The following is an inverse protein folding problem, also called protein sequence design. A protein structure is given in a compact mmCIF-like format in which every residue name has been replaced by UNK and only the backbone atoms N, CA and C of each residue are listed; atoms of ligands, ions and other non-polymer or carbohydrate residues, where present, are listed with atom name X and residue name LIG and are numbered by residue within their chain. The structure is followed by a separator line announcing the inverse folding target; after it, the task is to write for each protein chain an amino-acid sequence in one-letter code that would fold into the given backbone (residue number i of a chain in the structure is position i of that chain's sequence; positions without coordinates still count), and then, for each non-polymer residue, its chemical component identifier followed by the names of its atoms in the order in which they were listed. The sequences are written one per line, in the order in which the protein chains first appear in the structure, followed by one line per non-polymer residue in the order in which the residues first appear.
data_IF_602252814269
#
_entry.id   IF_602252814269
#
_cell.length_a   1.000
_cell.length_b   1.000
_cell.length_c   1.000
_cell.angle_alpha   90.00
_cell.angle_beta   90.00
_cell.angle_gamma   90.00
#
_symmetry.space_group_name_H-M   'P 1'
#
loop_
_entity.id
_entity.type
_entity.pdbx_description
1 polymer ?
#
# COMPACT_ATOMS: atom_id res chain seq x y z
N UNK A 1 -25.29 -5.51 5.98
CA UNK A 1 -24.40 -5.15 7.05
C UNK A 1 -23.14 -5.68 6.97
N UNK A 2 -22.28 -4.11 6.72
CA UNK A 2 -20.70 -4.11 6.65
C UNK A 2 -20.14 -4.81 7.64
N UNK A 3 -19.61 -6.00 6.90
CA UNK A 3 -18.35 -6.61 7.65
C UNK A 3 -17.33 -5.44 8.74
N UNK A 4 -17.50 -5.68 9.74
CA UNK A 4 -16.15 -4.46 9.83
C UNK A 4 -14.62 -4.98 9.69
N UNK A 5 -14.12 -5.55 9.12
CA UNK A 5 -13.07 -5.74 8.47
C UNK A 5 -12.57 -5.42 7.27
N UNK A 6 -13.81 -4.85 6.27
CA UNK A 6 -13.57 -4.44 4.90
C UNK A 6 -13.73 -3.18 5.11
N UNK A 7 -12.80 -2.93 4.05
CA UNK A 7 -12.25 -0.89 3.63
C UNK A 7 -13.34 -0.87 2.22
N UNK A 8 -13.75 -0.06 1.95
CA UNK A 8 -14.40 0.29 0.77
C UNK A 8 -12.55 0.87 -0.19
N UNK A 9 -12.84 0.82 -1.60
CA UNK A 9 -11.77 1.11 -2.21
C UNK A 9 -10.85 2.84 -1.77
N UNK A 10 -11.57 3.53 -1.51
CA UNK A 10 -11.48 4.89 -0.89
C UNK A 10 -10.99 5.11 0.76
N UNK A 11 -11.37 4.35 1.38
CA UNK A 11 -11.24 4.12 2.78
C UNK A 11 -9.36 3.49 2.74
N UNK A 12 -9.11 2.22 1.89
CA UNK A 12 -7.78 2.09 1.46
C UNK A 12 -7.03 2.93 0.85
N UNK A 13 -7.58 3.64 -0.02
CA UNK A 13 -6.39 4.75 -0.98
C UNK A 13 -5.88 5.77 0.33
N UNK A 14 -7.15 6.23 0.88
CA UNK A 14 -6.51 7.15 2.28
C UNK A 14 -5.59 6.57 2.79
N UNK A 15 -5.99 5.33 3.60
CA UNK A 15 -5.18 4.71 4.81
C UNK A 15 -3.42 4.15 3.78
N UNK A 16 -3.24 3.83 2.19
CA UNK A 16 -2.31 3.54 1.98
C UNK A 16 -1.56 5.25 1.39
N UNK A 17 -2.29 6.16 1.48
CA UNK A 17 -1.78 7.48 0.69
C UNK A 17 -2.11 7.19 -0.27
N UNK A 18 -2.53 6.86 -1.79
CA UNK A 18 -2.63 6.60 -2.87
C UNK A 18 -3.66 7.07 -3.50
N UNK A 19 -3.99 7.47 -4.39
CA UNK A 19 -5.59 7.41 -5.31
C UNK A 19 -6.02 6.15 -5.25
N UNK A 20 -7.29 6.68 -5.09
CA UNK A 20 -8.21 5.47 -5.73
C UNK A 20 -8.26 4.29 -6.78
N UNK A 21 -8.40 5.44 -7.89
CA UNK A 21 -7.79 4.32 -8.87
C UNK A 21 -6.16 3.60 -8.95
N UNK A 22 -5.48 3.74 -7.93
CA UNK A 22 -4.44 2.95 -7.81
C UNK A 22 -4.73 1.56 -7.21
N UNK A 23 -5.90 1.67 -6.13
CA UNK A 23 -6.34 0.65 -5.19
C UNK A 23 -7.30 -0.13 -5.87
N UNK A 24 -7.64 0.31 -6.72
CA UNK A 24 -8.35 -0.46 -7.97
C UNK A 24 -7.25 -1.40 -8.56
N UNK A 25 -6.23 -0.89 -9.54
CA UNK A 25 -5.17 -1.88 -10.08
C UNK A 25 -4.82 -2.59 -9.68
N UNK A 26 -4.48 -2.55 -8.00
CA UNK A 26 -3.76 -3.33 -6.90
C UNK A 26 -4.94 -4.30 -6.63
N UNK A 27 -6.01 -3.90 -6.71
CA UNK A 27 -6.90 -5.48 -6.63
C UNK A 27 -7.20 -6.35 -8.01
N UNK A 28 -7.35 -5.37 -8.79
CA UNK A 28 -7.47 -6.18 -10.11
C UNK A 28 -5.98 -6.88 -10.78
N UNK A 29 -4.96 -6.72 -10.26
CA UNK A 29 -3.42 -7.14 -10.06
C UNK A 29 -3.67 -8.83 -9.15
N UNK A 30 -4.70 -8.82 -8.42
CA UNK A 30 -4.52 -9.30 -6.92
C UNK A 30 -3.60 -9.30 -6.45
N UNK A 31 -3.25 -8.02 -5.82
CA UNK A 31 -1.93 -7.97 -4.96
C UNK A 31 -2.47 -7.67 -3.64
N UNK A 32 -4.10 -6.55 -3.95
CA UNK A 32 -4.63 -6.90 -2.49
C UNK A 32 -6.16 -7.09 -2.81
N UNK A 33 -6.42 -8.12 -1.69
CA UNK A 33 -7.42 -9.35 -1.60
C UNK A 33 -8.67 -8.29 -1.22
N UNK A 34 -9.54 -9.04 -1.93
CA UNK A 34 -11.20 -8.44 -1.30
C UNK A 34 -11.79 -9.22 -2.54
N UNK A 35 -13.35 -8.61 -2.47
CA UNK A 35 -14.23 -9.13 -3.31
C UNK A 35 -15.24 -8.31 -3.91
N UNK A 36 -15.90 -7.90 -4.73
CA UNK A 36 -17.21 -7.51 -5.33
C UNK A 36 -18.37 -8.18 -5.03
N UNK A 37 -19.24 -6.86 -4.26
CA UNK A 37 -20.63 -6.97 -4.00
C UNK A 37 -21.73 -6.07 -4.71
N UNK A 38 -21.82 -6.84 -5.87
CA UNK A 38 -22.29 -6.02 -7.05
C UNK A 38 -22.10 -5.02 -8.08
N UNK A 39 -21.72 -3.60 -7.28
CA UNK A 39 -21.39 -2.70 -8.06
C UNK A 39 -19.61 -2.07 -7.66
N UNK A 40 -19.82 -2.59 -6.02
CA UNK A 40 -18.68 -2.34 -4.86
C UNK A 40 -18.17 -2.98 -4.73
N UNK A 41 -16.58 -2.25 -4.45
CA UNK A 41 -15.27 -3.43 -4.57
C UNK A 41 -15.16 -2.81 -2.62
N UNK A 42 -15.30 -4.16 -2.09
CA UNK A 42 -14.75 -4.67 -0.75
C UNK A 42 -13.02 -5.03 -0.64
N UNK A 43 -12.86 -4.55 -0.49
CA UNK A 43 -11.29 -4.45 0.82
C UNK A 43 -10.84 -5.76 1.68
N UNK A 44 -10.22 -6.58 2.15
CA UNK A 44 -9.74 -7.45 3.37
C UNK A 44 -8.67 -5.95 3.71
N UNK A 45 -9.36 -5.37 5.08
CA UNK A 45 -8.50 -4.59 6.00
C UNK A 45 -6.57 -5.37 6.40
N UNK A 46 -7.37 -6.80 6.62
CA UNK A 46 -5.66 -7.68 6.44
C UNK A 46 -4.79 -7.23 5.25
N UNK A 47 -5.34 -7.52 4.44
CA UNK A 47 -4.19 -7.25 2.57
C UNK A 47 -4.07 -6.33 2.51
N UNK A 48 -4.69 -5.07 2.55
CA UNK A 48 -4.48 -3.66 2.78
C UNK A 48 -3.18 -3.59 4.17
N UNK A 49 -3.35 -3.75 5.48
CA UNK A 49 -2.55 -3.83 6.51
C UNK A 49 -1.33 -4.06 5.69
N UNK A 50 -1.12 -5.25 5.27
CA UNK A 50 0.11 -6.48 4.84
C UNK A 50 0.96 -5.25 3.86
N UNK A 51 -0.23 -4.69 2.54
CA UNK A 51 0.50 -4.38 1.67
C UNK A 51 1.29 -3.15 2.11
N UNK A 52 0.80 -2.57 2.97
CA UNK A 52 1.27 -1.23 3.97
C UNK A 52 2.18 -1.64 4.46
N UNK A 53 2.67 -2.69 5.26
CA UNK A 53 3.71 -3.24 5.70
C UNK A 53 5.12 -3.59 5.19
N UNK A 54 4.79 -4.02 3.47
CA UNK A 54 5.64 -4.89 2.95
C UNK A 54 6.17 -3.09 2.17
N UNK A 55 5.32 -2.27 2.01
CA UNK A 55 5.60 -1.64 0.92
C UNK A 55 6.71 -0.47 2.18
N UNK A 56 6.52 -0.07 3.54
CA UNK A 56 7.16 0.83 4.37
C UNK A 56 8.86 0.01 4.37
N UNK A 57 8.67 -1.11 4.56
CA UNK A 57 9.76 -1.99 4.46
C UNK A 57 11.00 -1.93 3.48
N UNK A 58 10.18 -2.11 2.33
CA UNK A 58 10.91 -1.74 1.20
C UNK A 58 11.15 -0.09 0.58
N UNK A 59 10.83 0.88 1.52
CA UNK A 59 10.68 2.25 0.93
C UNK A 59 12.26 2.35 2.53
N UNK A 60 12.10 1.70 2.93
CA UNK A 60 13.09 2.16 3.96
C UNK A 60 14.44 1.28 3.84
N UNK A 61 14.40 0.12 3.40
CA UNK A 61 15.74 -0.43 2.68
C UNK A 61 16.48 0.31 1.51
N UNK A 62 15.32 0.85 0.52
CA UNK A 62 16.21 1.71 -0.53
C UNK A 62 16.41 2.89 0.15
N UNK A 63 16.34 3.75 1.10
CA UNK A 63 16.73 4.61 1.47
C UNK A 63 17.49 4.53 2.50
N UNK A 64 18.05 3.46 3.16
CA UNK A 64 19.39 3.14 3.72
C UNK A 64 19.99 2.92 2.71
N UNK A 65 20.06 2.65 1.83
CA UNK A 65 21.02 1.89 0.43
C UNK A 65 21.18 3.44 -0.13
N UNK A 66 19.97 4.38 -0.27
CA UNK A 66 21.21 5.98 -1.15
C UNK A 66 22.00 6.51 0.09
N UNK A 67 21.42 6.12 1.96
CA UNK A 67 22.45 6.61 2.51
C UNK A 67 23.69 6.20 2.78
N UNK A 68 23.93 4.91 2.52
CA UNK A 68 25.07 4.95 2.72
C UNK A 68 25.84 5.31 0.99
N UNK A 69 25.44 4.87 -0.09
CA UNK A 69 25.93 5.43 -1.46
C UNK A 69 26.23 7.22 -1.22
N UNK A 70 25.67 7.82 -0.29
CA UNK A 70 25.53 9.47 -0.31
C UNK A 70 27.12 9.76 1.37
N UNK A 71 27.34 9.03 1.78
CA UNK A 71 28.25 8.76 2.81
C UNK A 71 29.35 8.29 2.51
N UNK A 72 29.48 7.33 1.30
CA UNK A 72 30.92 6.75 0.58
C UNK A 72 31.20 7.95 -0.78
N UNK A 73 30.26 8.81 -1.24
CA UNK A 73 30.33 9.90 -1.77
C UNK A 73 30.65 10.76 -1.19
N UNK A 74 30.85 10.83 0.18
CA UNK A 74 30.96 12.57 0.82
C UNK A 74 30.73 13.42 0.82
N UNK A 75 29.63 13.63 0.41
CA UNK A 75 28.70 14.68 0.07
C UNK A 75 28.10 15.41 1.23
N UNK A 76 28.94 15.54 2.46
CA UNK A 76 28.76 16.48 3.61
C UNK A 76 29.79 17.09 4.22
N UNK A 77 30.51 18.01 3.67
CA UNK A 77 31.06 18.76 4.81
C UNK A 77 30.26 20.09 4.64
#
# INVERSE_FOLDING_TARGET
MKRTDELTTQQAADFLNVSRPRVIELMDEGTLKGHTEGAYRHLYASSVQDFKRQRDLKQRAAADELAVLSDEMGLYE
#
